data_IF_920142681612
#
_entry.id   IF_920142681612
#
_cell.length_a   1.000
_cell.length_b   1.000
_cell.length_c   1.000
_cell.angle_alpha   90.00
_cell.angle_beta   90.00
_cell.angle_gamma   90.00
#
_symmetry.space_group_name_H-M   'P 1'
#
loop_
_entity.id
_entity.type
_entity.pdbx_description
1 polymer ?
#
# COMPACT_ATOMS: atom_id res chain seq x y z
N UNK A 1 10.61 -12.54 -26.45
CA UNK A 1 11.12 -11.46 -25.08
C UNK A 1 11.14 -11.87 -23.48
N UNK A 2 12.30 -12.48 -22.78
CA UNK A 2 11.84 -13.29 -21.52
C UNK A 2 11.07 -12.21 -20.71
N UNK A 3 10.38 -12.43 -19.96
CA UNK A 3 9.92 -11.40 -19.02
C UNK A 3 11.02 -11.10 -17.97
N UNK A 4 11.15 -10.15 -17.12
CA UNK A 4 12.08 -9.86 -15.99
C UNK A 4 11.83 -10.75 -15.08
N UNK A 5 12.85 -11.28 -13.87
CA UNK A 5 12.50 -11.68 -12.91
C UNK A 5 11.73 -11.42 -12.20
N UNK A 6 11.61 -10.43 -12.01
CA UNK A 6 10.35 -9.63 -10.55
C UNK A 6 9.07 -10.16 -11.24
N UNK A 7 8.83 -9.70 -12.62
CA UNK A 7 6.99 -9.76 -13.30
C UNK A 7 6.92 -11.45 -12.84
N UNK A 8 7.73 -12.00 -13.03
CA UNK A 8 8.00 -14.12 -12.74
C UNK A 8 7.20 -14.47 -11.35
N UNK A 9 7.93 -13.41 -10.41
CA UNK A 9 7.68 -13.74 -8.81
C UNK A 9 6.71 -13.28 -8.86
N UNK A 10 6.16 -11.85 -9.79
CA UNK A 10 4.57 -11.64 -8.44
C UNK A 10 3.66 -12.53 -9.58
N UNK A 11 4.06 -12.68 -11.26
CA UNK A 11 2.60 -13.66 -11.92
C UNK A 11 3.04 -14.76 -11.39
N UNK A 12 3.78 -15.63 -10.40
CA UNK A 12 3.62 -16.87 -9.83
C UNK A 12 2.88 -16.92 -8.35
N UNK A 13 3.09 -15.44 -7.52
CA UNK A 13 2.81 -15.23 -6.62
C UNK A 13 1.01 -15.48 -6.28
N UNK A 14 0.59 -14.26 -7.34
CA UNK A 14 -0.96 -14.23 -7.67
C UNK A 14 -1.24 -15.30 -8.22
N UNK A 15 -0.83 -16.30 -9.18
CA UNK A 15 -1.07 -17.20 -9.40
C UNK A 15 -1.07 -18.30 -8.40
N UNK A 16 -0.34 -18.06 -7.43
CA UNK A 16 -0.42 -19.04 -6.09
C UNK A 16 -1.64 -18.91 -5.28
N UNK A 17 -1.47 -17.62 -4.98
CA UNK A 17 -2.98 -17.33 -4.05
C UNK A 17 -4.07 -17.46 -4.78
N UNK A 18 -4.43 -17.04 -5.65
CA UNK A 18 -5.08 -17.09 -6.84
C UNK A 18 -5.88 -18.59 -6.63
N UNK A 19 -4.84 -19.39 -7.19
CA UNK A 19 -5.31 -20.89 -7.28
C UNK A 19 -5.69 -21.64 -5.52
N UNK A 20 -5.42 -21.04 -4.75
CA UNK A 20 -5.59 -21.28 -3.21
C UNK A 20 -6.96 -21.08 -2.50
N UNK A 21 -7.50 -19.41 -3.50
CA UNK A 21 -8.58 -19.24 -2.54
C UNK A 21 -9.69 -19.80 -3.73
N UNK A 22 -9.01 -19.73 -4.86
CA UNK A 22 -10.62 -20.32 -5.45
C UNK A 22 -10.17 -21.69 -5.22
N UNK A 23 -9.53 -22.54 -5.14
CA UNK A 23 -9.96 -23.81 -4.64
C UNK A 23 -10.72 -23.98 -3.12
N UNK A 24 -10.49 -22.85 -2.47
CA UNK A 24 -11.61 -23.08 -1.26
C UNK A 24 -13.07 -22.86 -1.74
N UNK A 25 -13.36 -21.96 -2.94
CA UNK A 25 -14.49 -21.01 -3.48
C UNK A 25 -14.99 -22.51 -3.65
N UNK A 26 -14.32 -23.22 -4.75
CA UNK A 26 -14.96 -24.75 -4.76
C UNK A 26 -15.08 -26.13 -3.73
N UNK A 27 -14.73 -26.05 -2.68
CA UNK A 27 -15.45 -27.00 -2.05
C UNK A 27 -16.13 -27.33 -1.74
N UNK A 28 -16.94 -28.38 -1.72
CA UNK A 28 -18.17 -28.78 -1.39
C UNK A 28 -19.27 -27.78 -0.43
N UNK A 29 -18.64 -27.55 -0.09
CA UNK A 29 -19.37 -26.10 0.75
C UNK A 29 -19.34 -24.98 0.82
N UNK A 30 -18.29 -24.80 -0.39
CA UNK A 30 -17.74 -23.83 -1.10
C UNK A 30 -19.24 -22.83 -1.81
N UNK A 31 -18.88 -21.76 -1.66
CA UNK A 31 -19.70 -20.50 -2.53
C UNK A 31 -20.28 -20.55 -3.90
N UNK A 32 -19.30 -21.98 -4.41
CA UNK A 32 -19.32 -21.72 -5.96
C UNK A 32 -20.49 -23.23 -6.28
N UNK A 33 -21.14 -23.95 -5.12
CA UNK A 33 -22.04 -24.66 -4.71
C UNK A 33 -23.65 -24.09 -4.84
N UNK A 34 -23.98 -22.64 -4.50
CA UNK A 34 -24.89 -21.75 -4.55
C UNK A 34 -25.55 -21.59 -5.88
N UNK A 35 -26.64 -22.02 -5.76
CA UNK A 35 -26.88 -22.03 -7.42
C UNK A 35 -27.20 -20.24 -8.13
N UNK A 36 -27.60 -19.16 -7.10
CA UNK A 36 -27.26 -17.97 -7.91
C UNK A 36 -26.00 -17.46 -7.64
N UNK A 37 -24.84 -18.27 -7.16
CA UNK A 37 -23.61 -17.03 -7.29
C UNK A 37 -22.91 -18.00 -8.00
N UNK A 38 -23.22 -19.72 -8.29
CA UNK A 38 -22.69 -19.87 -9.40
C UNK A 38 -23.01 -19.39 -10.78
N UNK A 39 -24.09 -19.47 -10.81
CA UNK A 39 -24.70 -18.80 -12.20
C UNK A 39 -24.55 -17.70 -12.65
N UNK A 40 -24.37 -16.63 -11.04
CA UNK A 40 -23.33 -15.12 -11.81
C UNK A 40 -22.42 -15.24 -12.23
N UNK A 41 -21.22 -16.23 -11.76
CA UNK A 41 -19.90 -16.52 -11.62
C UNK A 41 -19.60 -16.73 -13.49
N UNK A 42 -20.59 -18.45 -13.52
CA UNK A 42 -20.50 -18.52 -14.97
C UNK A 42 -21.13 -17.79 -16.10
N UNK A 43 -22.05 -17.02 -15.75
CA UNK A 43 -22.39 -15.79 -16.75
C UNK A 43 -21.40 -14.64 -16.98
N UNK A 44 -20.41 -14.26 -15.45
CA UNK A 44 -19.41 -13.33 -15.48
C UNK A 44 -18.37 -13.82 -16.59
N UNK A 45 -17.53 -15.34 -15.94
CA UNK A 45 -16.89 -15.70 -16.71
C UNK A 45 -16.92 -15.86 -18.17
N UNK A 46 -18.86 -16.14 -19.19
CA UNK A 46 -18.48 -16.38 -20.38
C UNK A 46 -18.10 -14.61 -21.27
N UNK A 47 -18.07 -13.60 -20.59
CA UNK A 47 -17.75 -12.10 -20.85
C UNK A 47 -16.51 -12.15 -21.34
N UNK A 48 -15.41 -13.43 -20.39
CA UNK A 48 -14.17 -13.04 -21.03
C UNK A 48 -13.48 -14.66 -22.16
N UNK A 49 -14.91 -14.91 -22.86
CA UNK A 49 -14.50 -15.80 -23.80
C UNK A 49 -15.27 -15.99 -25.27
N UNK A 50 -14.28 -15.94 -25.89
CA UNK A 50 -14.85 -15.12 -27.52
C UNK A 50 -15.92 -16.14 -28.18
N UNK A 51 -15.79 -17.62 -27.60
CA UNK A 51 -16.38 -18.49 -28.23
C UNK A 51 -17.59 -18.55 -26.80
N UNK A 52 -18.85 -18.99 -27.08
CA UNK A 52 -19.19 -20.06 -25.98
C UNK A 52 -18.78 -21.01 -25.01
N UNK A 53 -18.91 -21.07 -23.65
CA UNK A 53 -18.46 -22.93 -23.41
C UNK A 53 -19.03 -23.30 -22.60
N UNK A 54 -18.83 -24.82 -21.86
CA UNK A 54 -19.82 -24.66 -21.05
C UNK A 54 -19.86 -23.84 -19.76
N UNK A 55 -21.01 -23.96 -18.79
CA UNK A 55 -21.11 -23.53 -17.77
C UNK A 55 -20.32 -23.87 -16.61
N UNK A 56 -19.88 -25.36 -16.67
CA UNK A 56 -18.80 -25.49 -15.89
C UNK A 56 -17.75 -24.39 -16.23
N UNK A 57 -16.71 -24.38 -17.19
CA UNK A 57 -15.59 -23.60 -17.87
C UNK A 57 -15.26 -22.09 -17.88
N UNK A 58 -16.87 -21.77 -17.67
CA UNK A 58 -17.19 -20.63 -17.72
C UNK A 58 -17.08 -19.99 -16.10
N UNK A 59 -17.79 -20.97 -15.38
CA UNK A 59 -17.62 -20.88 -13.97
C UNK A 59 -16.49 -20.52 -13.46
N UNK A 60 -15.18 -21.74 -14.09
CA UNK A 60 -13.78 -21.97 -13.42
C UNK A 60 -13.34 -20.60 -13.70
N UNK A 61 -13.75 -19.87 -15.25
CA UNK A 61 -12.61 -18.83 -15.87
C UNK A 61 -13.19 -17.92 -15.40
N UNK A 62 -14.25 -17.33 -14.77
CA UNK A 62 -14.83 -16.45 -13.66
C UNK A 62 -14.64 -16.43 -12.56
N UNK A 63 -14.48 -17.56 -11.70
CA UNK A 63 -13.88 -17.28 -10.29
C UNK A 63 -12.27 -16.78 -10.55
N UNK A 64 -11.63 -17.64 -11.68
CA UNK A 64 -10.20 -17.22 -11.32
C UNK A 64 -10.01 -15.81 -11.72
N UNK A 65 -10.91 -15.30 -12.65
CA UNK A 65 -10.13 -14.03 -13.01
C UNK A 65 -10.86 -12.97 -11.70
N UNK A 66 -12.12 -13.11 -11.47
CA UNK A 66 -12.64 -12.21 -9.93
C UNK A 66 -11.43 -12.56 -9.15
N UNK A 67 -11.09 -13.73 -8.67
CA UNK A 67 -9.94 -13.59 -7.40
C UNK A 67 -8.75 -13.10 -7.63
N UNK A 68 -7.79 -13.07 -9.00
CA UNK A 68 -7.08 -11.94 -9.29
C UNK A 68 -7.41 -10.21 -9.56
N UNK A 69 -8.67 -10.11 -10.10
CA UNK A 69 -8.82 -8.97 -10.21
C UNK A 69 -9.05 -8.46 -8.42
N UNK A 70 -9.34 -8.79 -7.68
CA UNK A 70 -10.11 -8.73 -6.75
C UNK A 70 -8.24 -8.78 -5.71
N UNK A 71 -7.42 -9.12 -5.46
CA UNK A 71 -5.81 -9.55 -5.37
C UNK A 71 -5.21 -8.15 -6.01
N UNK A 72 -5.39 -7.83 -7.36
CA UNK A 72 -4.75 -6.64 -8.02
C UNK A 72 -5.32 -5.42 -7.31
N UNK A 73 -7.22 -5.34 -7.44
CA UNK A 73 -7.69 -4.39 -6.91
C UNK A 73 -6.95 -3.97 -5.24
N UNK A 74 -6.90 -4.86 -4.49
CA UNK A 74 -6.37 -4.77 -3.12
C UNK A 74 -5.16 -4.22 -2.80
N UNK A 75 -3.89 -5.00 -3.76
CA UNK A 75 -2.82 -4.33 -3.75
C UNK A 75 -2.53 -2.82 -4.39
N UNK A 76 -3.47 -2.64 -5.23
CA UNK A 76 -3.32 -0.83 -5.75
C UNK A 76 -3.83 -0.22 -4.45
N UNK A 77 -4.80 -0.52 -4.21
CA UNK A 77 -5.40 0.68 -2.89
C UNK A 77 -4.26 0.49 -2.01
N UNK A 78 -3.62 -0.81 -1.50
CA UNK A 78 -2.89 -0.78 -0.12
C UNK A 78 -1.68 0.07 -0.91
N UNK A 79 -0.91 -0.30 -2.29
CA UNK A 79 -0.32 0.89 -2.65
C UNK A 79 0.02 2.05 -2.66
N UNK A 80 -1.37 2.90 -3.04
CA UNK A 80 -1.71 4.09 -2.60
C UNK A 80 -1.58 4.37 -1.27
N UNK A 81 -2.56 3.82 -0.30
CA UNK A 81 -2.18 4.17 1.02
C UNK A 81 -1.01 4.43 1.33
N UNK A 82 -0.24 3.35 1.28
CA UNK A 82 1.70 3.61 1.34
C UNK A 82 2.20 4.37 0.86
N UNK A 83 1.75 4.80 -0.38
CA UNK A 83 3.07 6.17 -0.75
C UNK A 83 1.97 7.17 -0.24
N UNK A 84 0.39 7.25 0.22
CA UNK A 84 0.04 8.52 0.85
C UNK A 84 0.42 8.62 2.45
N UNK A 85 0.75 7.58 3.43
CA UNK A 85 1.35 7.45 4.39
C UNK A 85 2.53 8.15 4.35
N UNK A 86 3.39 7.62 3.32
CA UNK A 86 4.75 8.06 3.45
C UNK A 86 5.29 9.43 3.38
N UNK A 87 4.43 9.60 2.08
CA UNK A 87 3.88 11.60 2.13
C UNK A 87 3.96 12.42 3.04
N UNK A 88 2.75 11.83 4.02
CA UNK A 88 2.49 11.98 5.37
C UNK A 88 3.66 12.68 6.44
N UNK A 89 4.40 11.37 6.44
CA UNK A 89 5.67 10.89 7.66
C UNK A 89 6.69 11.88 6.83
N UNK A 90 6.94 12.08 5.65
CA UNK A 90 7.85 13.09 5.05
C UNK A 90 7.53 14.31 5.60
N UNK A 91 6.27 14.66 5.34
CA UNK A 91 5.55 16.48 5.58
C UNK A 91 5.88 16.58 7.34
N UNK A 92 5.61 15.82 8.29
CA UNK A 92 5.86 15.21 9.45
C UNK A 92 7.07 15.55 10.08
N UNK A 93 8.49 14.31 8.84
CA UNK A 93 9.84 14.65 9.76
C UNK A 93 9.83 16.27 9.26
N UNK A 94 9.47 16.55 7.98
CA UNK A 94 9.98 18.18 7.99
C UNK A 94 9.96 19.90 8.59
N UNK A 95 8.61 19.16 9.46
CA UNK A 95 7.86 20.06 10.47
C UNK A 95 8.85 20.28 11.48
N UNK A 96 9.35 18.95 12.03
CA UNK A 96 10.13 18.53 13.04
C UNK A 96 11.27 19.31 12.99
N UNK A 97 11.88 18.57 11.77
CA UNK A 97 13.20 19.45 11.67
C UNK A 97 13.60 20.91 11.54
N UNK A 98 12.46 21.72 11.05
CA UNK A 98 12.28 22.52 11.15
C UNK A 98 12.12 23.39 12.64
N UNK A 99 11.01 22.76 13.34
CA UNK A 99 10.76 23.24 14.91
C UNK A 99 12.09 23.18 16.06
N UNK A 100 12.74 21.90 15.67
CA UNK A 100 14.18 21.87 16.03
C UNK A 100 15.37 22.92 15.66
N UNK A 101 15.06 23.17 14.13
CA UNK A 101 16.10 24.66 13.92
C UNK A 101 15.53 26.00 14.54
N UNK A 102 13.91 26.07 14.78
CA UNK A 102 13.83 27.15 15.12
C UNK A 102 14.38 27.15 16.90
N UNK A 103 13.86 26.36 17.44
CA UNK A 103 14.42 25.73 18.89
C UNK A 103 16.32 26.14 19.25
N UNK A 104 16.62 25.74 18.08
CA UNK A 104 18.44 25.80 18.20
C UNK A 104 18.69 27.32 18.02
N UNK A 105 18.57 28.16 17.27
CA UNK A 105 18.37 28.85 16.81
C UNK A 105 18.01 30.39 18.27
N UNK A 106 17.02 29.99 19.05
CA UNK A 106 16.68 30.72 19.95
C UNK A 106 17.56 30.45 21.24
N UNK A 107 17.57 29.07 21.73
CA UNK A 107 18.40 28.55 22.46
C UNK A 107 19.82 29.70 22.31
N UNK A 108 20.77 29.74 20.66
CA UNK A 108 21.90 30.36 20.73
C UNK A 108 21.73 31.32 21.18
N UNK A 109 20.39 32.08 20.45
CA UNK A 109 20.27 33.74 20.71
C UNK A 109 20.44 33.86 22.30
N UNK A 110 19.91 33.30 23.19
CA UNK A 110 19.81 33.28 24.57
C UNK A 110 21.26 32.81 25.15
N UNK A 111 22.03 32.34 25.11
CA UNK A 111 23.34 32.02 25.23
C UNK A 111 24.26 33.42 25.46
N UNK A 112 23.81 33.66 23.80
CA UNK A 112 24.52 34.90 23.35
C UNK A 112 24.24 36.10 24.61
N UNK A 113 23.10 36.32 24.38
CA UNK A 113 22.74 37.42 25.12
C UNK A 113 22.98 37.21 26.97
N UNK A 114 23.36 35.84 27.13
CA UNK A 114 23.21 36.17 28.86
C UNK A 114 25.22 36.11 28.74
N UNK A 115 25.88 35.88 27.46
CA UNK A 115 27.85 36.59 27.45
C UNK A 115 27.59 37.96 27.04
N UNK A 116 26.72 38.66 26.47
CA UNK A 116 26.60 39.77 26.68
C UNK A 116 26.30 40.22 27.71
N UNK A 117 25.42 39.79 28.82
CA UNK A 117 25.55 40.43 29.95
C UNK A 117 26.53 40.33 30.74
N UNK A 118 27.19 39.30 30.93
CA UNK A 118 28.04 38.97 31.86
C UNK A 118 29.44 39.91 31.28
N UNK A 119 29.50 39.95 29.97
CA UNK A 119 30.56 40.68 29.63
C UNK A 119 30.36 42.26 29.93
N UNK A 120 28.96 42.56 30.02
CA UNK A 120 29.20 44.21 30.26
C UNK A 120 28.90 44.45 32.09
N UNK A 121 28.59 43.31 32.68
CA UNK A 121 28.90 43.42 33.97
C UNK A 121 30.15 43.34 34.64
N UNK A 122 31.04 42.32 33.50
CA UNK A 122 32.87 42.19 34.30
C UNK A 122 33.35 43.57 34.10
N UNK A 123 32.79 44.49 32.45
CA UNK A 123 33.56 45.95 31.87
C UNK A 123 33.16 47.03 33.05
N UNK A 124 31.64 46.91 33.62
CA UNK A 124 31.54 47.76 35.04
C UNK A 124 32.46 47.77 36.30
N UNK A 125 32.58 46.28 36.53
CA UNK A 125 33.40 46.01 37.48
C UNK A 125 34.96 46.50 37.56
N UNK A 126 35.55 46.76 36.60
CA UNK A 126 36.94 46.99 36.61
C UNK A 126 37.49 48.89 36.50
N UNK A 127 36.12 49.49 35.82
CA UNK A 127 36.26 50.72 36.53
C UNK A 127 35.47 51.17 37.96
#
# INVERSE_FOLDING_TARGET
MRKPILDRLIDAGIGTISRCITSSLRRKDGILHHPEFNQAIAEYGQTFTRKRVNEEDAMLIGVDVLVRYTLIGSAGVTYIYLIKSHFDWLKQRKLEMERLRVRSFQEAEQELEQIMQQYQISKRSIK
#
